data_IF_054497730901
#
_entry.id   IF_054497730901
#
_cell.length_a   1.000
_cell.length_b   1.000
_cell.length_c   1.000
_cell.angle_alpha   90.00
_cell.angle_beta   90.00
_cell.angle_gamma   90.00
#
_symmetry.space_group_name_H-M   'P 1'
#
loop_
_entity.id
_entity.type
_entity.pdbx_description
1 polymer ?
2 polymer ?
3 water ?
#
# COMPACT_ATOMS: atom_id res chain seq x y z
N UNK A 3 -14.77 2.13 -0.91
CA UNK A 3 -14.28 3.49 -0.71
C UNK A 3 -14.27 3.84 0.79
N UNK A 4 -13.12 3.64 1.43
CA UNK A 4 -13.07 3.64 2.90
C UNK A 4 -13.01 5.02 3.55
N UNK A 5 -12.82 6.10 2.78
CA UNK A 5 -12.71 7.43 3.36
C UNK A 5 -13.93 8.30 3.09
N UNK A 6 -15.06 7.71 2.67
CA UNK A 6 -16.28 8.49 2.48
C UNK A 6 -16.68 9.15 3.79
N UNK A 7 -17.03 10.43 3.72
CA UNK A 7 -17.37 11.19 4.90
C UNK A 7 -16.19 11.83 5.61
N UNK A 8 -14.97 11.64 5.12
CA UNK A 8 -13.79 12.16 5.79
C UNK A 8 -13.14 13.27 4.97
N UNK A 9 -12.55 14.24 5.68
CA UNK A 9 -12.02 15.47 5.11
C UNK A 9 -10.51 15.45 5.26
N UNK A 10 -9.79 15.69 4.16
CA UNK A 10 -8.33 15.71 4.16
C UNK A 10 -7.87 17.10 3.75
N UNK A 11 -7.02 17.72 4.58
CA UNK A 11 -6.40 18.99 4.22
C UNK A 11 -5.05 18.69 3.60
N UNK A 12 -4.90 18.98 2.31
CA UNK A 12 -3.66 18.74 1.56
C UNK A 12 -2.91 20.08 1.46
N UNK A 13 -1.76 20.18 2.10
CA UNK A 13 -0.97 21.40 2.11
C UNK A 13 0.28 21.12 1.28
N UNK A 14 0.41 21.80 0.14
CA UNK A 14 1.53 21.51 -0.76
C UNK A 14 1.72 22.68 -1.71
N UNK A 15 2.92 23.27 -1.70
CA UNK A 15 3.25 24.41 -2.56
C UNK A 15 3.57 24.00 -4.00
N UNK A 16 3.97 22.75 -4.23
CA UNK A 16 4.29 22.26 -5.57
C UNK A 16 3.02 21.71 -6.21
N UNK A 17 2.65 22.25 -7.37
CA UNK A 17 1.35 21.89 -7.94
C UNK A 17 1.30 20.44 -8.41
N UNK A 18 2.41 19.91 -8.90
CA UNK A 18 2.44 18.53 -9.39
C UNK A 18 2.15 17.56 -8.25
N UNK A 19 2.84 17.72 -7.11
CA UNK A 19 2.61 16.81 -6.00
C UNK A 19 1.24 17.01 -5.37
N UNK A 20 0.76 18.26 -5.27
CA UNK A 20 -0.57 18.50 -4.72
C UNK A 20 -1.65 17.78 -5.52
N UNK A 21 -1.56 17.85 -6.86
CA UNK A 21 -2.58 17.21 -7.70
C UNK A 21 -2.55 15.69 -7.55
N UNK A 22 -1.36 15.11 -7.40
CA UNK A 22 -1.25 13.68 -7.11
C UNK A 22 -1.95 13.30 -5.81
N UNK A 23 -1.63 14.00 -4.72
CA UNK A 23 -2.27 13.70 -3.44
C UNK A 23 -3.77 13.91 -3.51
N UNK A 24 -4.21 14.95 -4.20
CA UNK A 24 -5.63 15.21 -4.38
C UNK A 24 -6.32 14.01 -5.02
N UNK A 25 -5.70 13.45 -6.07
CA UNK A 25 -6.29 12.30 -6.77
C UNK A 25 -6.34 11.05 -5.89
N UNK A 26 -5.28 10.78 -5.15
CA UNK A 26 -5.23 9.55 -4.36
C UNK A 26 -6.32 9.56 -3.32
N UNK A 27 -6.48 10.69 -2.62
CA UNK A 27 -7.45 10.70 -1.52
C UNK A 27 -8.87 10.86 -2.04
N UNK A 28 -9.06 11.63 -3.12
CA UNK A 28 -10.40 11.69 -3.72
C UNK A 28 -10.85 10.31 -4.22
N UNK A 29 -9.91 9.52 -4.75
CA UNK A 29 -10.27 8.20 -5.27
C UNK A 29 -10.67 7.24 -4.14
N UNK A 30 -10.17 7.46 -2.93
CA UNK A 30 -10.62 6.67 -1.79
C UNK A 30 -11.92 7.19 -1.20
N UNK A 31 -12.51 8.24 -1.77
CA UNK A 31 -13.77 8.79 -1.32
C UNK A 31 -13.69 9.99 -0.39
N UNK A 32 -12.52 10.51 -0.13
CA UNK A 32 -12.40 11.64 0.80
C UNK A 32 -12.80 12.97 0.15
N UNK A 33 -13.27 13.91 0.98
CA UNK A 33 -13.34 15.32 0.59
C UNK A 33 -11.99 16.00 0.84
N UNK A 34 -11.37 16.54 -0.20
CA UNK A 34 -10.05 17.14 -0.10
C UNK A 34 -10.14 18.65 -0.19
N UNK A 35 -9.52 19.32 0.78
CA UNK A 35 -9.35 20.76 0.83
C UNK A 35 -7.88 21.05 0.58
N UNK A 36 -7.59 22.06 -0.24
CA UNK A 36 -6.23 22.33 -0.68
C UNK A 36 -5.73 23.62 -0.07
N UNK A 37 -4.47 23.60 0.36
CA UNK A 37 -3.80 24.78 0.86
C UNK A 37 -2.46 24.91 0.15
N UNK A 38 -2.08 26.15 -0.16
CA UNK A 38 -0.83 26.42 -0.86
C UNK A 38 0.37 26.52 0.08
N UNK A 39 0.16 26.95 1.32
CA UNK A 39 1.27 27.08 2.25
C UNK A 39 0.73 27.02 3.68
N UNK A 40 1.63 27.22 4.65
CA UNK A 40 1.29 26.98 6.04
C UNK A 40 0.36 28.03 6.63
N UNK A 41 0.44 29.27 6.15
CA UNK A 41 -0.51 30.26 6.60
C UNK A 41 -1.89 29.96 6.03
N UNK A 42 -1.95 29.63 4.74
CA UNK A 42 -3.22 29.26 4.12
C UNK A 42 -3.84 28.06 4.82
N UNK A 43 -2.99 27.08 5.18
CA UNK A 43 -3.47 25.92 5.92
C UNK A 43 -4.04 26.33 7.27
N UNK A 44 -3.33 27.20 7.99
CA UNK A 44 -3.79 27.60 9.32
C UNK A 44 -5.10 28.38 9.22
N UNK A 45 -5.20 29.26 8.22
CA UNK A 45 -6.45 30.00 8.01
C UNK A 45 -7.61 29.05 7.75
N UNK A 46 -7.36 27.97 7.00
CA UNK A 46 -8.42 27.06 6.62
C UNK A 46 -8.88 26.20 7.80
N UNK A 47 -7.93 25.80 8.65
CA UNK A 47 -8.26 25.10 9.89
C UNK A 47 -9.15 25.91 10.81
N UNK A 48 -9.24 27.21 10.59
CA UNK A 48 -10.18 28.02 11.33
C UNK A 48 -11.62 27.63 11.11
N UNK A 49 -11.92 26.96 9.99
CA UNK A 49 -13.29 26.61 9.68
C UNK A 49 -13.65 25.16 9.92
N UNK A 50 -12.66 24.26 10.01
CA UNK A 50 -13.01 22.85 10.13
C UNK A 50 -11.84 22.12 10.76
N UNK A 51 -12.12 20.91 11.24
CA UNK A 51 -11.09 20.00 11.72
C UNK A 51 -11.07 18.76 10.85
N UNK A 52 -10.07 18.60 9.99
CA UNK A 52 -10.05 17.44 9.11
C UNK A 52 -9.74 16.16 9.89
N UNK A 53 -10.06 15.03 9.27
CA UNK A 53 -9.62 13.76 9.83
C UNK A 53 -8.14 13.50 9.57
N UNK A 54 -7.51 14.32 8.74
CA UNK A 54 -6.09 14.21 8.45
C UNK A 54 -5.62 15.47 7.73
N UNK A 55 -4.47 15.98 8.14
CA UNK A 55 -3.73 16.98 7.39
C UNK A 55 -2.39 16.41 6.94
N UNK A 56 -2.04 16.66 5.68
CA UNK A 56 -0.77 16.25 5.06
C UNK A 56 -0.04 17.52 4.68
N UNK A 57 1.25 17.61 5.02
CA UNK A 57 2.00 18.84 4.76
C UNK A 57 3.49 18.52 4.71
N UNK A 58 4.28 19.37 4.06
CA UNK A 58 5.73 19.23 4.13
C UNK A 58 6.28 20.01 5.30
N UNK A 59 7.60 20.08 5.45
CA UNK A 59 8.16 21.00 6.41
C UNK A 59 8.49 22.33 5.77
N UNK A 60 9.27 22.32 4.68
CA UNK A 60 9.65 23.58 4.04
C UNK A 60 8.55 24.02 3.08
N UNK A 61 8.10 25.26 3.22
CA UNK A 61 7.02 25.81 2.39
C UNK A 61 6.83 27.29 2.72
N UNK A 62 6.24 28.07 1.82
CA UNK A 62 6.25 29.53 2.03
C UNK A 62 5.48 29.96 3.26
N UNK A 63 5.86 31.14 3.75
CA UNK A 63 5.17 31.94 4.76
C UNK A 63 5.14 31.31 6.15
N UNK A 64 4.82 30.04 6.27
CA UNK A 64 4.90 29.36 7.57
C UNK A 64 5.29 27.91 7.34
N UNK A 65 6.36 27.43 7.99
CA UNK A 65 6.81 26.07 7.74
C UNK A 65 5.94 25.05 8.48
N UNK A 66 6.13 23.77 8.14
CA UNK A 66 5.27 22.74 8.66
C UNK A 66 5.40 22.50 10.16
N UNK A 67 6.60 22.69 10.70
CA UNK A 67 6.78 22.42 12.13
C UNK A 67 6.18 23.53 12.98
N UNK A 68 6.28 24.78 12.52
CA UNK A 68 5.62 25.87 13.24
C UNK A 68 4.10 25.72 13.17
N UNK A 69 3.57 25.24 12.04
CA UNK A 69 2.13 24.96 11.92
C UNK A 69 1.71 23.82 12.85
N UNK A 70 2.48 22.72 12.85
CA UNK A 70 2.20 21.61 13.76
C UNK A 70 2.21 22.06 15.21
N UNK A 71 3.31 22.70 15.64
CA UNK A 71 3.36 23.19 17.02
C UNK A 71 2.23 24.16 17.32
N UNK A 72 1.80 24.95 16.33
CA UNK A 72 0.71 25.88 16.51
C UNK A 72 -0.60 25.16 16.82
N UNK A 73 -0.94 24.12 16.05
CA UNK A 73 -2.21 23.44 16.31
C UNK A 73 -2.12 22.55 17.54
N UNK A 74 -0.94 21.99 17.84
CA UNK A 74 -0.80 21.22 19.06
C UNK A 74 -0.88 22.10 20.30
N UNK A 75 -0.21 23.26 20.28
CA UNK A 75 -0.24 24.18 21.42
C UNK A 75 -1.64 24.72 21.69
N UNK A 76 -2.50 24.73 20.68
CA UNK A 76 -3.87 25.20 20.78
C UNK A 76 -4.83 24.13 21.31
N UNK A 77 -4.44 22.86 21.23
CA UNK A 77 -5.23 21.76 21.78
C UNK A 77 -5.67 20.72 20.77
N UNK A 78 -5.45 20.91 19.48
CA UNK A 78 -6.00 20.01 18.47
C UNK A 78 -5.28 18.66 18.49
N UNK A 79 -6.08 17.59 18.39
CA UNK A 79 -5.56 16.24 18.19
C UNK A 79 -5.63 15.82 16.73
N UNK A 80 -5.77 16.77 15.82
CA UNK A 80 -5.82 16.52 14.38
C UNK A 80 -4.67 15.62 13.92
N UNK A 81 -4.96 14.47 13.32
CA UNK A 81 -3.88 13.65 12.77
C UNK A 81 -3.14 14.39 11.67
N UNK A 82 -1.81 14.31 11.72
CA UNK A 82 -0.94 14.99 10.77
C UNK A 82 0.04 13.97 10.21
N UNK A 83 0.09 13.85 8.88
CA UNK A 83 1.13 13.12 8.17
C UNK A 83 2.08 14.12 7.52
N UNK A 84 3.36 13.98 7.79
CA UNK A 84 4.37 14.88 7.22
C UNK A 84 5.11 14.13 6.13
N UNK A 85 5.29 14.79 4.97
CA UNK A 85 6.03 14.25 3.83
C UNK A 85 7.06 15.31 3.44
N UNK A 86 8.34 15.03 3.73
CA UNK A 86 9.35 16.08 3.74
C UNK A 86 10.62 15.65 3.02
N UNK A 87 11.29 16.64 2.44
CA UNK A 87 12.63 16.43 1.90
C UNK A 87 13.73 16.92 2.84
N UNK A 88 13.43 17.06 4.13
CA UNK A 88 14.40 17.65 5.06
C UNK A 88 15.64 16.77 5.17
N UNK A 89 16.75 17.40 5.54
CA UNK A 89 18.00 16.71 5.83
C UNK A 89 18.43 16.90 7.29
N UNK A 90 17.56 17.47 8.13
CA UNK A 90 17.89 17.82 9.50
C UNK A 90 17.13 16.91 10.45
N UNK A 91 17.87 16.09 11.21
CA UNK A 91 17.24 15.19 12.18
C UNK A 91 16.46 15.94 13.25
N UNK A 92 16.90 17.16 13.61
CA UNK A 92 16.14 17.94 14.58
C UNK A 92 14.70 18.17 14.11
N UNK A 93 14.49 18.31 12.80
CA UNK A 93 13.13 18.39 12.26
C UNK A 93 12.34 17.13 12.58
N UNK A 94 12.95 15.97 12.35
CA UNK A 94 12.26 14.70 12.58
C UNK A 94 11.90 14.57 14.05
N UNK A 95 12.88 14.75 14.93
CA UNK A 95 12.66 14.66 16.36
C UNK A 95 11.57 15.63 16.82
N UNK A 96 11.55 16.84 16.26
CA UNK A 96 10.56 17.82 16.68
C UNK A 96 9.16 17.39 16.24
N UNK A 97 9.03 16.82 15.03
CA UNK A 97 7.72 16.39 14.58
C UNK A 97 7.20 15.23 15.42
N UNK A 98 8.09 14.29 15.78
CA UNK A 98 7.65 13.11 16.53
C UNK A 98 7.28 13.48 17.96
N UNK A 99 8.03 14.39 18.58
CA UNK A 99 7.64 14.94 19.87
C UNK A 99 6.24 15.57 19.81
N UNK A 100 5.98 16.39 18.79
CA UNK A 100 4.74 17.14 18.72
C UNK A 100 3.54 16.21 18.48
N UNK A 101 3.76 15.06 17.86
CA UNK A 101 2.69 14.12 17.57
C UNK A 101 2.29 14.12 16.11
N UNK A 102 2.71 13.09 15.38
CA UNK A 102 2.34 12.91 13.97
C UNK A 102 2.01 11.45 13.74
N UNK A 103 1.29 11.19 12.63
CA UNK A 103 1.11 9.82 12.17
C UNK A 103 2.44 9.21 11.75
N UNK A 104 3.26 9.99 11.05
CA UNK A 104 4.62 9.63 10.64
C UNK A 104 5.22 10.86 9.96
N UNK A 105 6.53 10.80 9.73
CA UNK A 105 7.22 11.73 8.84
C UNK A 105 7.77 10.86 7.71
N UNK A 106 7.18 10.96 6.53
CA UNK A 106 7.65 10.23 5.35
C UNK A 106 8.68 11.06 4.60
N UNK A 107 9.59 10.39 3.91
CA UNK A 107 10.65 11.10 3.18
C UNK A 107 10.37 11.06 1.69
N UNK A 108 10.74 12.12 0.99
CA UNK A 108 10.45 12.24 -0.44
C UNK A 108 11.60 11.66 -1.25
N UNK A 109 11.37 11.42 -2.55
CA UNK A 109 12.47 11.16 -3.46
C UNK A 109 12.71 12.34 -4.39
N UNK A 110 13.83 12.30 -5.13
CA UNK A 110 14.16 13.39 -6.05
C UNK A 110 13.15 13.47 -7.18
N UNK A 111 12.92 12.36 -7.86
CA UNK A 111 11.95 12.23 -8.93
C UNK A 111 10.89 11.25 -8.47
N UNK A 112 9.93 10.97 -9.36
CA UNK A 112 9.12 9.76 -9.24
C UNK A 112 8.13 9.84 -8.08
N UNK A 113 7.55 11.02 -7.84
CA UNK A 113 6.64 11.18 -6.73
C UNK A 113 5.45 10.23 -6.81
N UNK A 114 5.15 9.71 -8.01
CA UNK A 114 4.10 8.71 -8.20
C UNK A 114 4.23 7.55 -7.23
N UNK A 115 5.46 7.07 -7.00
CA UNK A 115 5.63 5.85 -6.20
C UNK A 115 5.51 6.08 -4.71
N UNK A 116 5.34 7.34 -4.27
CA UNK A 116 5.02 7.58 -2.87
C UNK A 116 3.67 7.01 -2.50
N UNK A 117 2.78 6.78 -3.48
CA UNK A 117 1.41 6.37 -3.15
C UNK A 117 1.38 5.14 -2.25
N UNK A 118 2.17 4.12 -2.58
CA UNK A 118 2.16 2.89 -1.78
C UNK A 118 2.63 3.17 -0.36
N UNK A 119 3.67 3.98 -0.22
CA UNK A 119 4.16 4.38 1.09
C UNK A 119 3.08 5.09 1.89
N UNK A 120 2.36 6.02 1.26
CA UNK A 120 1.34 6.78 1.97
C UNK A 120 0.20 5.87 2.39
N UNK A 121 -0.33 5.08 1.44
CA UNK A 121 -1.47 4.21 1.75
C UNK A 121 -1.11 3.18 2.80
N UNK A 122 0.07 2.57 2.67
CA UNK A 122 0.50 1.58 3.67
C UNK A 122 0.73 2.23 5.01
N UNK A 123 1.14 3.49 5.03
CA UNK A 123 1.27 4.17 6.31
C UNK A 123 -0.09 4.37 6.94
N UNK A 124 -1.06 4.83 6.15
CA UNK A 124 -2.35 5.22 6.68
C UNK A 124 -3.34 4.06 6.85
N UNK A 125 -3.08 2.90 6.24
CA UNK A 125 -4.13 1.88 6.22
C UNK A 125 -4.52 1.40 7.60
N UNK A 126 -3.61 1.23 8.59
CA UNK A 126 -4.08 0.95 9.96
C UNK A 126 -5.23 1.84 10.39
N UNK A 127 -5.08 3.16 10.25
CA UNK A 127 -6.11 4.08 10.72
C UNK A 127 -7.42 3.94 9.95
N UNK A 128 -7.35 3.50 8.69
CA UNK A 128 -8.58 3.25 7.92
C UNK A 128 -9.33 2.04 8.46
N UNK A 129 -8.61 0.94 8.73
CA UNK A 129 -9.24 -0.23 9.33
C UNK A 129 -9.82 0.11 10.69
N UNK A 130 -9.08 0.91 11.47
CA UNK A 130 -9.52 1.27 12.83
C UNK A 130 -10.67 2.27 12.80
N UNK A 131 -10.76 3.09 11.75
CA UNK A 131 -11.87 4.03 11.62
C UNK A 131 -13.23 3.34 11.54
N UNK A 132 -13.26 2.08 11.09
CA UNK A 132 -14.48 1.26 11.10
C UNK A 132 -14.60 0.40 12.36
N UNK A 133 -13.62 0.47 13.27
CA UNK A 133 -13.75 -0.11 14.61
C UNK A 133 -14.36 0.97 15.52
N UNK A 134 -15.51 1.50 15.09
CA UNK A 134 -16.18 2.56 15.82
C UNK A 134 -17.69 2.29 15.87
N UNK A 138 -11.94 -2.21 22.79
CA UNK A 138 -12.01 -2.80 21.45
C UNK A 138 -10.64 -2.88 20.81
N UNK A 139 -9.58 -2.68 21.61
CA UNK A 139 -8.21 -2.87 21.14
C UNK A 139 -7.82 -4.35 21.04
N UNK A 140 -8.80 -5.24 21.20
CA UNK A 140 -8.73 -6.63 20.78
C UNK A 140 -9.21 -6.81 19.34
N UNK A 141 -9.54 -5.72 18.63
CA UNK A 141 -10.12 -5.81 17.30
C UNK A 141 -9.56 -4.76 16.34
N UNK A 142 -8.49 -4.06 16.69
CA UNK A 142 -7.86 -3.15 15.74
C UNK A 142 -6.92 -3.93 14.82
N UNK A 143 -6.27 -3.20 13.91
CA UNK A 143 -5.42 -3.85 12.90
C UNK A 143 -4.31 -4.68 13.52
N UNK A 144 -3.64 -4.14 14.54
CA UNK A 144 -2.52 -4.85 15.15
C UNK A 144 -2.95 -6.19 15.75
N UNK A 145 -4.10 -6.20 16.43
CA UNK A 145 -4.65 -7.47 16.93
C UNK A 145 -4.94 -8.45 15.80
N UNK A 146 -5.31 -7.95 14.62
CA UNK A 146 -5.51 -8.83 13.47
C UNK A 146 -4.20 -9.41 12.98
N UNK A 147 -3.17 -8.56 12.88
CA UNK A 147 -1.84 -9.04 12.50
C UNK A 147 -1.35 -10.09 13.49
N UNK A 148 -1.63 -9.90 14.77
CA UNK A 148 -1.13 -10.78 15.82
C UNK A 148 -2.10 -11.91 16.18
N UNK A 149 -3.19 -12.08 15.43
CA UNK A 149 -4.15 -13.16 15.72
C UNK A 149 -4.68 -13.72 14.41
N UNK A 150 -4.01 -14.74 13.86
CA UNK A 150 -4.44 -15.30 12.58
C UNK A 150 -5.88 -15.80 12.59
N UNK A 151 -6.32 -16.37 13.71
CA UNK A 151 -7.68 -16.90 13.79
C UNK A 151 -8.72 -15.79 13.70
N UNK A 152 -8.50 -14.70 14.44
CA UNK A 152 -9.43 -13.56 14.39
C UNK A 152 -9.45 -12.96 12.99
N UNK A 153 -8.27 -12.75 12.41
CA UNK A 153 -8.16 -12.22 11.06
C UNK A 153 -8.95 -13.07 10.08
N UNK A 154 -8.76 -14.39 10.15
CA UNK A 154 -9.39 -15.29 9.19
C UNK A 154 -10.92 -15.22 9.30
N UNK A 155 -11.45 -15.27 10.52
CA UNK A 155 -12.90 -15.35 10.64
C UNK A 155 -13.55 -14.00 10.32
N UNK A 156 -12.85 -12.90 10.58
CA UNK A 156 -13.35 -11.60 10.11
C UNK A 156 -13.43 -11.57 8.59
N UNK A 157 -12.41 -12.11 7.91
CA UNK A 157 -12.43 -12.17 6.46
C UNK A 157 -13.61 -13.01 5.95
N UNK A 158 -13.85 -14.17 6.58
CA UNK A 158 -15.00 -14.97 6.19
C UNK A 158 -16.30 -14.19 6.40
N UNK A 159 -16.42 -13.50 7.53
CA UNK A 159 -17.60 -12.70 7.82
C UNK A 159 -17.86 -11.63 6.76
N UNK A 160 -16.81 -11.18 6.06
CA UNK A 160 -16.95 -10.10 5.08
C UNK A 160 -17.21 -10.60 3.65
N UNK A 161 -17.39 -11.90 3.43
CA UNK A 161 -17.59 -12.37 2.06
C UNK A 161 -18.93 -11.82 1.53
N UNK A 162 -19.03 -11.61 0.20
CA UNK A 162 -20.30 -11.09 -0.33
C UNK A 162 -21.41 -12.10 -0.19
N UNK A 163 -22.66 -11.64 -0.15
CA UNK A 163 -23.79 -12.59 -0.21
C UNK A 163 -23.82 -13.29 -1.55
N UNK A 164 -24.45 -14.47 -1.55
CA UNK A 164 -24.35 -15.30 -2.74
C UNK A 164 -25.17 -14.72 -3.88
N UNK A 165 -26.03 -13.76 -3.60
CA UNK A 165 -26.92 -13.21 -4.61
C UNK A 165 -27.14 -11.73 -4.31
N UNK A 166 -26.90 -10.88 -5.31
CA UNK A 166 -27.11 -9.45 -5.16
C UNK A 166 -27.25 -8.79 -6.52
N UNK A 167 -27.64 -7.53 -6.51
CA UNK A 167 -27.80 -6.72 -7.71
C UNK A 167 -26.81 -5.56 -7.64
N UNK A 168 -25.93 -5.47 -8.63
CA UNK A 168 -24.90 -4.43 -8.69
C UNK A 168 -24.92 -3.81 -10.08
N UNK A 169 -25.13 -2.50 -10.15
CA UNK A 169 -25.04 -1.78 -11.40
C UNK A 169 -25.91 -2.42 -12.48
N UNK A 170 -27.18 -2.67 -12.13
CA UNK A 170 -28.18 -3.23 -13.04
C UNK A 170 -27.80 -4.63 -13.52
N UNK A 171 -27.02 -5.36 -12.72
CA UNK A 171 -26.63 -6.73 -13.03
C UNK A 171 -26.96 -7.61 -11.85
N UNK A 172 -27.48 -8.80 -12.12
CA UNK A 172 -27.64 -9.82 -11.09
C UNK A 172 -26.34 -10.62 -11.00
N UNK A 173 -25.72 -10.62 -9.83
CA UNK A 173 -24.43 -11.27 -9.62
C UNK A 173 -24.63 -12.38 -8.60
N UNK A 174 -24.26 -13.60 -8.98
CA UNK A 174 -24.38 -14.78 -8.12
C UNK A 174 -23.04 -15.48 -8.06
N UNK A 175 -22.72 -16.05 -6.90
CA UNK A 175 -21.53 -16.89 -6.83
C UNK A 175 -21.76 -18.01 -5.82
N UNK A 176 -20.89 -19.01 -5.89
CA UNK A 176 -21.02 -20.16 -5.01
C UNK A 176 -19.65 -20.78 -4.89
N UNK A 177 -19.23 -21.06 -3.66
CA UNK A 177 -18.02 -21.85 -3.43
C UNK A 177 -18.32 -23.31 -3.74
N UNK A 178 -17.44 -23.95 -4.51
CA UNK A 178 -17.65 -25.33 -4.95
C UNK A 178 -16.69 -26.34 -4.31
N UNK A 179 -15.67 -25.88 -3.58
CA UNK A 179 -14.78 -26.73 -2.79
C UNK A 179 -14.54 -26.03 -1.47
N UNK A 180 -14.13 -26.80 -0.45
CA UNK A 180 -13.78 -26.25 0.87
C UNK A 180 -12.36 -26.70 1.20
N UNK A 181 -11.36 -25.99 0.67
CA UNK A 181 -9.98 -26.38 0.94
C UNK A 181 -9.48 -25.82 2.26
N UNK A 182 -9.85 -24.59 2.61
CA UNK A 182 -9.40 -24.00 3.85
C UNK A 182 -10.45 -23.08 4.44
N UNK A 183 -10.25 -22.76 5.73
CA UNK A 183 -10.94 -21.82 6.59
C UNK A 183 -11.60 -20.71 5.74
N UNK A 184 -10.94 -19.60 5.41
CA UNK A 184 -11.18 -19.00 4.09
C UNK A 184 -10.21 -19.57 3.06
N UNK A 185 -10.69 -19.66 1.82
CA UNK A 185 -9.90 -20.31 0.79
C UNK A 185 -9.73 -19.46 -0.44
N UNK A 186 -10.71 -19.47 -1.32
CA UNK A 186 -10.79 -18.52 -2.42
C UNK A 186 -11.72 -17.41 -1.96
N UNK A 187 -11.23 -16.18 -1.92
CA UNK A 187 -12.08 -15.09 -1.48
C UNK A 187 -12.35 -14.18 -2.67
N UNK A 188 -13.46 -13.46 -2.58
CA UNK A 188 -14.02 -12.70 -3.69
C UNK A 188 -14.52 -11.36 -3.16
N UNK A 189 -14.46 -10.33 -4.00
CA UNK A 189 -15.13 -9.07 -3.72
C UNK A 189 -15.58 -8.46 -5.05
N UNK A 190 -16.82 -7.95 -5.07
CA UNK A 190 -17.42 -7.34 -6.26
C UNK A 190 -17.94 -5.96 -5.87
N UNK A 191 -17.67 -4.96 -6.71
CA UNK A 191 -18.08 -3.61 -6.34
C UNK A 191 -18.52 -2.82 -7.56
N UNK A 192 -19.58 -2.04 -7.42
CA UNK A 192 -19.94 -1.08 -8.45
C UNK A 192 -18.84 -0.04 -8.59
N UNK A 193 -18.54 0.37 -9.82
CA UNK A 193 -17.71 1.53 -10.07
C UNK A 193 -18.51 2.76 -10.46
N UNK A 194 -19.70 2.53 -11.00
CA UNK A 194 -20.69 3.54 -11.33
C UNK A 194 -22.01 2.78 -11.49
N UNK A 195 -23.07 3.48 -11.91
CA UNK A 195 -24.31 2.75 -12.10
C UNK A 195 -24.26 1.81 -13.29
N UNK A 196 -23.19 1.86 -14.10
CA UNK A 196 -23.16 1.13 -15.36
C UNK A 196 -22.00 0.16 -15.49
N UNK A 197 -21.03 0.17 -14.59
CA UNK A 197 -19.98 -0.82 -14.65
C UNK A 197 -19.59 -1.25 -13.24
N UNK A 198 -18.86 -2.36 -13.17
CA UNK A 198 -18.48 -2.96 -11.91
C UNK A 198 -17.15 -3.65 -12.11
N UNK A 199 -16.51 -4.03 -11.01
CA UNK A 199 -15.26 -4.77 -11.03
C UNK A 199 -15.25 -5.75 -9.87
N UNK A 200 -14.35 -6.73 -9.97
CA UNK A 200 -14.30 -7.80 -9.00
C UNK A 200 -12.91 -8.38 -9.01
N UNK A 201 -12.53 -9.02 -7.90
CA UNK A 201 -11.30 -9.78 -7.86
C UNK A 201 -11.53 -11.06 -7.05
N UNK A 202 -10.77 -12.08 -7.38
CA UNK A 202 -10.77 -13.32 -6.63
C UNK A 202 -9.33 -13.59 -6.21
N UNK A 203 -9.12 -13.86 -4.91
CA UNK A 203 -7.78 -13.98 -4.34
C UNK A 203 -7.69 -15.29 -3.57
N UNK A 204 -6.69 -16.08 -3.90
CA UNK A 204 -6.46 -17.30 -3.13
C UNK A 204 -5.58 -16.95 -1.93
N UNK A 205 -6.13 -17.07 -0.70
CA UNK A 205 -5.40 -16.64 0.49
C UNK A 205 -4.61 -17.77 1.14
N UNK A 206 -4.57 -18.95 0.54
CA UNK A 206 -3.88 -20.08 1.16
C UNK A 206 -2.39 -20.18 0.79
N UNK A 207 -1.91 -19.41 -0.17
CA UNK A 207 -0.53 -19.58 -0.62
C UNK A 207 0.47 -18.79 0.22
N UNK A 208 0.01 -17.77 0.93
CA UNK A 208 0.85 -17.00 1.84
C UNK A 208 0.39 -17.15 3.27
N UNK A 209 -0.68 -17.91 3.49
CA UNK A 209 -1.16 -18.20 4.84
C UNK A 209 -1.72 -16.98 5.53
N UNK A 210 -1.07 -16.61 6.64
CA UNK A 210 -1.51 -15.45 7.41
C UNK A 210 -1.41 -14.17 6.61
N UNK A 211 -0.33 -14.01 5.84
CA UNK A 211 -0.20 -12.82 5.00
C UNK A 211 -1.28 -12.77 3.93
N UNK A 212 -1.80 -13.92 3.52
CA UNK A 212 -2.85 -13.92 2.51
C UNK A 212 -4.15 -13.35 3.02
N UNK A 213 -4.55 -13.73 4.24
CA UNK A 213 -5.71 -13.14 4.89
C UNK A 213 -5.53 -11.64 5.07
N UNK A 214 -4.38 -11.22 5.60
CA UNK A 214 -4.10 -9.79 5.78
C UNK A 214 -4.13 -9.06 4.44
N UNK A 215 -3.55 -9.66 3.40
CA UNK A 215 -3.60 -9.04 2.08
C UNK A 215 -5.04 -8.84 1.61
N UNK A 216 -5.89 -9.82 1.90
CA UNK A 216 -7.29 -9.75 1.46
C UNK A 216 -8.05 -8.65 2.20
N UNK A 217 -7.72 -8.42 3.48
CA UNK A 217 -8.40 -7.36 4.22
C UNK A 217 -7.95 -5.99 3.72
N UNK A 218 -6.66 -5.85 3.41
CA UNK A 218 -6.15 -4.59 2.87
C UNK A 218 -6.72 -4.34 1.47
N UNK A 219 -6.69 -5.35 0.61
CA UNK A 219 -7.20 -5.19 -0.75
C UNK A 219 -8.69 -4.85 -0.75
N UNK A 220 -9.46 -5.39 0.19
CA UNK A 220 -10.89 -5.08 0.21
C UNK A 220 -11.11 -3.59 0.44
N UNK A 221 -10.25 -2.97 1.24
CA UNK A 221 -10.37 -1.56 1.55
C UNK A 221 -9.88 -0.66 0.41
N UNK A 222 -8.90 -1.10 -0.37
CA UNK A 222 -8.24 -0.20 -1.32
C UNK A 222 -8.46 -0.53 -2.79
N UNK A 223 -9.05 -1.70 -3.11
CA UNK A 223 -9.19 -2.14 -4.50
C UNK A 223 -10.04 -1.16 -5.31
N UNK A 224 -11.25 -0.86 -4.82
CA UNK A 224 -12.13 0.08 -5.51
C UNK A 224 -11.41 1.41 -5.80
N UNK A 225 -10.73 1.95 -4.79
CA UNK A 225 -10.08 3.24 -4.94
C UNK A 225 -8.99 3.24 -5.99
N UNK A 226 -8.26 2.12 -6.13
CA UNK A 226 -7.20 2.03 -7.14
C UNK A 226 -7.79 2.09 -8.55
N UNK A 227 -8.89 1.39 -8.78
CA UNK A 227 -9.55 1.48 -10.08
C UNK A 227 -10.14 2.86 -10.32
N UNK A 228 -10.70 3.50 -9.28
CA UNK A 228 -11.30 4.81 -9.49
C UNK A 228 -10.25 5.83 -9.90
N UNK A 229 -9.06 5.74 -9.31
CA UNK A 229 -7.97 6.64 -9.65
C UNK A 229 -7.57 6.49 -11.10
N UNK A 230 -7.58 5.26 -11.61
CA UNK A 230 -7.18 5.02 -12.99
C UNK A 230 -8.22 5.54 -13.97
N UNK A 231 -9.49 5.18 -13.76
CA UNK A 231 -10.56 5.70 -14.60
C UNK A 231 -10.62 7.22 -14.60
N UNK A 232 -10.21 7.86 -13.51
CA UNK A 232 -10.33 9.32 -13.43
C UNK A 232 -9.39 10.04 -14.40
N UNK A 233 -8.35 9.37 -14.90
CA UNK A 233 -7.36 10.02 -15.74
C UNK A 233 -7.49 9.65 -17.21
N UNK A 234 -8.67 9.17 -17.64
CA UNK A 234 -8.91 8.90 -19.05
C UNK A 234 -10.34 9.30 -19.41
N UNK A 235 -10.52 9.76 -20.64
CA UNK A 235 -11.85 10.20 -21.09
C UNK A 235 -12.79 9.02 -21.25
N UNK A 236 -12.38 7.99 -21.99
CA UNK A 236 -13.18 6.78 -22.13
C UNK A 236 -12.86 5.82 -20.99
N UNK A 237 -13.91 5.25 -20.39
CA UNK A 237 -13.76 4.32 -19.27
C UNK A 237 -13.16 3.03 -19.78
N UNK A 238 -11.85 3.03 -19.98
CA UNK A 238 -11.14 1.88 -20.53
C UNK A 238 -10.18 1.36 -19.47
N UNK A 239 -10.62 0.51 -18.57
CA UNK A 239 -9.74 0.09 -17.46
C UNK A 239 -8.56 -0.71 -17.96
N UNK A 240 -7.45 -0.61 -17.25
CA UNK A 240 -6.24 -1.37 -17.56
C UNK A 240 -5.96 -2.20 -16.32
N UNK A 241 -6.49 -3.43 -16.31
CA UNK A 241 -6.40 -4.25 -15.11
C UNK A 241 -4.97 -4.69 -14.84
N UNK A 242 -4.14 -4.82 -15.86
CA UNK A 242 -2.74 -5.15 -15.62
C UNK A 242 -1.98 -4.07 -14.87
N UNK A 243 -2.32 -2.80 -15.11
CA UNK A 243 -1.72 -1.73 -14.32
C UNK A 243 -2.17 -1.83 -12.87
N UNK A 244 -3.40 -2.32 -12.65
CA UNK A 244 -3.88 -2.59 -11.30
C UNK A 244 -3.05 -3.69 -10.62
N UNK A 245 -2.80 -4.79 -11.33
CA UNK A 245 -1.99 -5.87 -10.74
C UNK A 245 -0.62 -5.36 -10.35
N UNK A 246 -0.02 -4.50 -11.19
CA UNK A 246 1.30 -3.97 -10.90
C UNK A 246 1.29 -3.15 -9.62
N UNK A 247 0.21 -2.36 -9.44
CA UNK A 247 0.10 -1.48 -8.28
C UNK A 247 -0.22 -2.26 -7.01
N UNK A 248 -1.11 -3.25 -7.11
CA UNK A 248 -1.40 -4.10 -5.95
C UNK A 248 -0.14 -4.81 -5.48
N UNK A 249 0.70 -5.26 -6.43
CA UNK A 249 1.94 -5.92 -6.03
C UNK A 249 2.87 -4.97 -5.29
N UNK A 250 3.04 -3.74 -5.80
CA UNK A 250 3.88 -2.79 -5.06
C UNK A 250 3.27 -2.46 -3.71
N UNK A 251 1.94 -2.48 -3.61
CA UNK A 251 1.27 -2.15 -2.35
C UNK A 251 1.52 -3.21 -1.28
N UNK A 252 1.32 -4.49 -1.62
CA UNK A 252 1.58 -5.57 -0.68
C UNK A 252 3.05 -5.62 -0.26
N UNK A 253 3.95 -5.35 -1.20
CA UNK A 253 5.38 -5.33 -0.87
C UNK A 253 5.66 -4.24 0.16
N UNK A 254 5.14 -3.03 -0.10
CA UNK A 254 5.39 -1.92 0.80
C UNK A 254 4.71 -2.13 2.15
N UNK A 255 3.56 -2.83 2.17
CA UNK A 255 2.82 -3.11 3.39
C UNK A 255 3.45 -4.22 4.22
N UNK A 256 4.60 -4.76 3.79
CA UNK A 256 5.25 -5.87 4.46
C UNK A 256 4.34 -7.10 4.52
N UNK A 257 3.80 -7.47 3.37
CA UNK A 257 3.00 -8.69 3.23
C UNK A 257 3.61 -9.56 2.14
N UNK A 258 4.79 -10.13 2.38
CA UNK A 258 5.39 -11.00 1.37
C UNK A 258 4.64 -12.32 1.26
N UNK A 259 4.80 -12.96 0.11
CA UNK A 259 4.25 -14.28 -0.12
C UNK A 259 3.78 -14.41 -1.54
N UNK A 260 2.98 -15.44 -1.81
CA UNK A 260 2.36 -15.66 -3.12
C UNK A 260 0.87 -15.36 -3.04
N UNK A 261 0.39 -14.53 -3.97
CA UNK A 261 -1.01 -14.10 -3.99
C UNK A 261 -1.63 -14.36 -5.35
N UNK A 262 -2.23 -15.53 -5.58
CA UNK A 262 -2.95 -15.77 -6.84
C UNK A 262 -4.21 -14.92 -6.89
N UNK A 263 -4.29 -14.08 -7.91
CA UNK A 263 -5.29 -13.02 -7.97
C UNK A 263 -5.80 -12.89 -9.40
N UNK A 264 -7.13 -12.92 -9.56
CA UNK A 264 -7.80 -12.69 -10.83
C UNK A 264 -8.61 -11.41 -10.67
N UNK A 265 -8.58 -10.55 -11.68
CA UNK A 265 -9.30 -9.28 -11.68
C UNK A 265 -10.21 -9.25 -12.91
N UNK A 266 -11.42 -8.73 -12.72
CA UNK A 266 -12.39 -8.65 -13.80
C UNK A 266 -13.11 -7.32 -13.73
N UNK A 267 -13.64 -6.91 -14.89
CA UNK A 267 -14.36 -5.66 -15.05
C UNK A 267 -15.49 -5.90 -16.04
N UNK A 268 -16.67 -5.32 -15.81
CA UNK A 268 -17.80 -5.52 -16.72
C UNK A 268 -18.62 -4.24 -16.81
N UNK A 269 -18.90 -3.83 -18.04
CA UNK A 269 -19.77 -2.69 -18.32
C UNK A 269 -21.08 -3.21 -18.88
N UNK A 270 -22.19 -2.88 -18.21
CA UNK A 270 -23.48 -3.47 -18.55
C UNK A 270 -24.10 -2.88 -19.81
N UNK A 271 -23.68 -1.68 -20.24
CA UNK A 271 -24.21 -1.18 -21.51
C UNK A 271 -23.30 -1.59 -22.67
N UNK A 272 -22.00 -1.33 -22.53
CA UNK A 272 -21.04 -1.71 -23.56
C UNK A 272 -20.92 -3.22 -23.73
N UNK A 273 -21.30 -4.00 -22.71
CA UNK A 273 -21.28 -5.46 -22.74
C UNK A 273 -19.86 -6.00 -22.89
N UNK A 274 -18.91 -5.37 -22.21
CA UNK A 274 -17.51 -5.78 -22.28
C UNK A 274 -17.08 -6.41 -20.97
N UNK A 275 -16.57 -7.64 -21.06
CA UNK A 275 -16.00 -8.35 -19.92
C UNK A 275 -14.48 -8.37 -20.12
N UNK A 276 -13.76 -7.89 -19.12
CA UNK A 276 -12.31 -7.81 -19.18
C UNK A 276 -11.78 -8.64 -18.03
N UNK A 277 -10.83 -9.53 -18.33
CA UNK A 277 -10.25 -10.41 -17.32
C UNK A 277 -8.73 -10.36 -17.36
N UNK A 278 -8.11 -10.44 -16.20
CA UNK A 278 -6.69 -10.77 -16.13
C UNK A 278 -6.45 -11.68 -14.92
N UNK A 279 -5.52 -12.63 -15.08
CA UNK A 279 -5.24 -13.59 -14.01
C UNK A 279 -3.74 -13.72 -13.77
N UNK A 280 -3.32 -13.51 -12.53
CA UNK A 280 -1.96 -13.79 -12.10
C UNK A 280 -2.02 -14.92 -11.07
N UNK A 281 -1.86 -16.16 -11.55
CA UNK A 281 -1.74 -17.32 -10.67
C UNK A 281 -3.00 -18.16 -10.52
N UNK A 282 -4.14 -17.74 -11.09
CA UNK A 282 -5.39 -18.47 -10.96
C UNK A 282 -5.85 -18.95 -12.34
N UNK A 283 -6.55 -20.08 -12.35
CA UNK A 283 -7.23 -20.60 -13.54
C UNK A 283 -8.67 -20.10 -13.59
N UNK A 284 -9.20 -19.94 -14.81
CA UNK A 284 -10.60 -19.56 -15.00
C UNK A 284 -11.16 -20.22 -16.25
N UNK A 285 -12.44 -20.62 -16.20
CA UNK A 285 -13.15 -21.11 -17.37
C UNK A 285 -14.38 -20.23 -17.54
N UNK A 286 -14.40 -19.46 -18.61
CA UNK A 286 -15.51 -18.58 -18.93
C UNK A 286 -16.41 -19.28 -19.93
N UNK A 287 -17.69 -19.38 -19.61
CA UNK A 287 -18.69 -19.86 -20.56
C UNK A 287 -19.67 -18.74 -20.87
N UNK A 288 -19.83 -18.44 -22.16
CA UNK A 288 -20.87 -17.53 -22.64
C UNK A 288 -21.67 -18.25 -23.71
N UNK A 289 -22.55 -17.50 -24.39
CA UNK A 289 -23.17 -18.03 -25.59
C UNK A 289 -22.22 -18.19 -26.77
N UNK A 290 -21.16 -17.39 -26.83
CA UNK A 290 -20.21 -17.44 -27.94
C UNK A 290 -19.31 -18.67 -27.86
N UNK A 291 -18.26 -18.56 -27.02
CA UNK A 291 -17.24 -19.57 -26.80
C UNK A 291 -17.20 -20.02 -25.34
N UNK A 292 -16.52 -21.13 -25.12
CA UNK A 292 -15.91 -21.42 -23.83
C UNK A 292 -14.46 -20.98 -23.89
N UNK A 293 -14.00 -20.27 -22.86
CA UNK A 293 -12.65 -19.71 -22.84
C UNK A 293 -11.95 -20.15 -21.55
N UNK A 294 -10.85 -20.86 -21.69
CA UNK A 294 -10.08 -21.32 -20.53
C UNK A 294 -8.82 -20.48 -20.45
N UNK A 295 -8.65 -19.79 -19.32
CA UNK A 295 -7.50 -18.91 -19.06
C UNK A 295 -6.66 -19.57 -17.98
N UNK A 296 -5.34 -19.62 -18.18
CA UNK A 296 -4.48 -20.05 -17.11
C UNK A 296 -3.23 -19.19 -17.08
N UNK A 297 -2.70 -19.06 -15.88
CA UNK A 297 -1.46 -18.36 -15.59
C UNK A 297 -1.06 -18.86 -14.21
N UNK A 298 0.15 -19.40 -14.09
CA UNK A 298 0.64 -19.97 -12.85
C UNK A 298 1.57 -19.09 -12.07
N UNK A 299 1.64 -17.79 -12.38
CA UNK A 299 2.60 -16.91 -11.71
C UNK A 299 1.84 -15.90 -10.87
N UNK A 300 1.77 -16.11 -9.56
CA UNK A 300 0.97 -15.24 -8.71
C UNK A 300 1.71 -13.94 -8.39
N UNK A 301 0.95 -12.96 -7.87
CA UNK A 301 1.55 -11.76 -7.32
C UNK A 301 2.49 -12.11 -6.17
N UNK A 302 3.45 -11.22 -5.94
CA UNK A 302 4.44 -11.44 -4.93
C UNK A 302 5.65 -12.22 -5.39
N UNK A 303 5.68 -12.69 -6.64
CA UNK A 303 6.82 -13.47 -7.13
C UNK A 303 7.62 -12.75 -8.21
N UNK A 304 7.12 -11.63 -8.73
CA UNK A 304 7.82 -10.83 -9.73
C UNK A 304 7.92 -9.39 -9.25
N UNK A 305 9.02 -8.71 -9.58
CA UNK A 305 9.08 -7.27 -9.34
C UNK A 305 7.94 -6.53 -10.01
N UNK A 306 7.70 -6.80 -11.31
CA UNK A 306 6.66 -6.12 -12.08
C UNK A 306 5.55 -7.13 -12.40
N UNK A 307 4.38 -6.94 -11.80
CA UNK A 307 3.26 -7.86 -11.92
C UNK A 307 2.31 -7.50 -13.06
N UNK A 308 2.69 -6.57 -13.92
CA UNK A 308 1.81 -6.17 -15.03
C UNK A 308 1.56 -7.37 -15.96
N UNK A 309 0.29 -7.55 -16.36
CA UNK A 309 -0.08 -8.49 -17.40
C UNK A 309 -1.03 -7.82 -18.38
N UNK A 310 -1.02 -8.28 -19.64
CA UNK A 310 -2.01 -7.85 -20.62
C UNK A 310 -3.34 -8.58 -20.44
N UNK A 311 -4.43 -7.82 -20.50
CA UNK A 311 -5.76 -8.32 -20.19
C UNK A 311 -6.47 -8.92 -21.40
N UNK A 312 -7.46 -9.75 -21.12
CA UNK A 312 -8.35 -10.32 -22.11
C UNK A 312 -9.69 -9.61 -22.08
N UNK A 313 -10.32 -9.45 -23.24
CA UNK A 313 -11.62 -8.82 -23.29
C UNK A 313 -12.53 -9.58 -24.25
N UNK A 314 -13.80 -9.70 -23.87
CA UNK A 314 -14.80 -10.50 -24.59
C UNK A 314 -16.15 -9.82 -24.42
N UNK A 315 -16.79 -9.41 -25.50
CA UNK A 315 -18.12 -8.85 -25.35
C UNK A 315 -19.10 -9.98 -25.05
N UNK A 316 -20.07 -9.72 -24.19
CA UNK A 316 -21.10 -10.73 -23.89
C UNK A 316 -22.18 -10.10 -23.04
N UNK A 317 -23.36 -10.72 -23.07
CA UNK A 317 -24.56 -10.22 -22.39
C UNK A 317 -24.78 -10.87 -21.03
N UNK A 318 -24.40 -12.14 -20.90
CA UNK A 318 -24.45 -12.88 -19.66
C UNK A 318 -23.25 -13.82 -19.68
N UNK A 319 -22.69 -14.11 -18.52
CA UNK A 319 -21.55 -15.01 -18.51
C UNK A 319 -21.49 -15.74 -17.17
N UNK A 320 -20.71 -16.81 -17.17
CA UNK A 320 -20.37 -17.50 -15.93
C UNK A 320 -18.93 -17.97 -16.03
N UNK A 321 -18.30 -18.03 -14.87
CA UNK A 321 -16.85 -18.16 -14.78
C UNK A 321 -16.52 -19.02 -13.58
N UNK A 322 -15.87 -20.17 -13.82
CA UNK A 322 -15.25 -20.95 -12.75
C UNK A 322 -13.83 -20.40 -12.56
N UNK A 323 -13.47 -20.12 -11.31
CA UNK A 323 -12.13 -19.65 -10.94
C UNK A 323 -11.61 -20.65 -9.91
N UNK A 324 -10.42 -21.20 -10.13
CA UNK A 324 -9.85 -22.06 -9.11
C UNK A 324 -8.34 -21.89 -9.01
N UNK A 325 -7.84 -22.20 -7.82
CA UNK A 325 -6.42 -22.38 -7.54
C UNK A 325 -6.31 -23.52 -6.56
N UNK A 326 -5.13 -23.72 -5.97
CA UNK A 326 -4.99 -24.78 -4.99
C UNK A 326 -5.91 -24.54 -3.79
N UNK A 327 -6.18 -23.27 -3.48
CA UNK A 327 -7.02 -22.92 -2.34
C UNK A 327 -8.50 -23.27 -2.48
N UNK A 328 -8.98 -23.52 -3.70
CA UNK A 328 -10.38 -23.85 -3.88
C UNK A 328 -10.88 -23.41 -5.24
N UNK A 329 -12.22 -23.47 -5.41
CA UNK A 329 -12.89 -23.21 -6.67
C UNK A 329 -14.22 -22.52 -6.42
N UNK A 330 -14.54 -21.50 -7.19
CA UNK A 330 -15.86 -20.87 -7.09
C UNK A 330 -16.41 -20.60 -8.49
N UNK A 331 -17.72 -20.40 -8.56
CA UNK A 331 -18.40 -20.03 -9.81
C UNK A 331 -19.03 -18.66 -9.61
N UNK A 332 -18.67 -17.74 -10.49
CA UNK A 332 -19.23 -16.39 -10.52
C UNK A 332 -20.10 -16.26 -11.76
N UNK A 333 -21.32 -15.76 -11.59
CA UNK A 333 -22.29 -15.64 -12.67
C UNK A 333 -22.86 -14.23 -12.72
N UNK A 334 -23.05 -13.72 -13.92
CA UNK A 334 -23.64 -12.40 -14.13
C UNK A 334 -24.65 -12.46 -15.26
N UNK A 335 -25.84 -11.89 -15.04
CA UNK A 335 -26.74 -11.63 -16.16
C UNK A 335 -27.40 -10.28 -15.96
N UNK A 336 -28.04 -9.79 -17.03
CA UNK A 336 -28.78 -8.54 -16.94
C UNK A 336 -29.88 -8.64 -15.88
N UNK A 337 -30.04 -7.57 -15.10
CA UNK A 337 -31.11 -7.52 -14.12
C UNK A 337 -32.44 -7.31 -14.83
N UNK B 4 25.81 -17.07 -4.86
CA UNK B 4 25.29 -16.86 -6.22
C UNK B 4 25.66 -15.47 -6.75
N UNK B 5 25.71 -15.34 -8.07
CA UNK B 5 25.95 -14.02 -8.67
C UNK B 5 24.94 -13.00 -8.20
N UNK B 6 23.71 -13.44 -7.91
CA UNK B 6 22.66 -12.51 -7.51
C UNK B 6 22.90 -11.97 -6.11
N UNK B 7 23.12 -12.88 -5.15
CA UNK B 7 23.30 -12.45 -3.76
C UNK B 7 24.54 -11.59 -3.59
N UNK B 8 25.54 -11.79 -4.45
CA UNK B 8 26.76 -10.99 -4.35
C UNK B 8 26.54 -9.57 -4.85
N UNK B 9 25.79 -9.41 -5.94
CA UNK B 9 25.59 -8.09 -6.51
C UNK B 9 24.68 -7.22 -5.65
N UNK B 10 23.63 -7.81 -5.08
CA UNK B 10 22.75 -7.06 -4.19
C UNK B 10 23.54 -6.55 -2.99
N UNK B 11 24.41 -7.37 -2.44
CA UNK B 11 25.17 -6.98 -1.25
C UNK B 11 26.13 -5.84 -1.57
N UNK B 12 26.88 -5.95 -2.67
CA UNK B 12 27.81 -4.90 -3.04
C UNK B 12 27.07 -3.58 -3.30
N UNK B 13 25.91 -3.64 -3.94
CA UNK B 13 25.20 -2.41 -4.27
C UNK B 13 24.50 -1.81 -3.08
N UNK B 14 24.08 -2.64 -2.11
CA UNK B 14 23.64 -2.10 -0.82
C UNK B 14 24.77 -1.34 -0.14
N UNK B 15 25.96 -1.94 -0.08
CA UNK B 15 27.10 -1.27 0.53
C UNK B 15 27.35 0.09 -0.12
N UNK B 16 27.25 0.16 -1.44
CA UNK B 16 27.44 1.43 -2.15
C UNK B 16 26.37 2.44 -1.78
N UNK B 17 25.13 1.99 -1.55
CA UNK B 17 24.06 2.90 -1.15
C UNK B 17 24.41 3.60 0.17
N UNK B 18 25.07 2.90 1.09
CA UNK B 18 25.31 3.45 2.41
C UNK B 18 26.60 4.25 2.50
N UNK B 19 27.50 4.13 1.54
CA UNK B 19 28.82 4.72 1.65
C UNK B 19 29.11 5.77 0.59
N UNK B 20 28.63 5.57 -0.64
CA UNK B 20 28.96 6.51 -1.70
C UNK B 20 28.39 7.88 -1.34
N UNK B 21 29.19 8.95 -1.42
CA UNK B 21 28.69 10.25 -0.94
C UNK B 21 27.55 10.80 -1.78
N UNK B 22 27.23 10.23 -2.92
CA UNK B 22 26.15 10.78 -3.72
C UNK B 22 25.18 9.63 -4.04
N UNK B 23 24.87 8.92 -2.97
CA UNK B 23 23.85 7.88 -2.89
C UNK B 23 22.47 8.45 -3.18
N UNK B 24 21.60 7.59 -3.68
CA UNK B 24 20.21 7.99 -3.81
C UNK B 24 19.49 7.98 -2.47
N UNK B 25 19.95 7.18 -1.51
CA UNK B 25 19.32 7.15 -0.20
C UNK B 25 19.40 8.52 0.46
N UNK B 26 18.31 8.97 1.10
CA UNK B 26 18.35 10.27 1.79
C UNK B 26 19.52 10.39 2.78
N UNK B 27 20.17 11.55 2.75
CA UNK B 27 21.29 11.81 3.64
C UNK B 27 20.87 11.70 5.11
N UNK B 28 19.61 12.05 5.41
CA UNK B 28 19.04 11.90 6.73
C UNK B 28 19.27 10.48 7.29
N UNK B 29 19.15 9.46 6.43
CA UNK B 29 19.21 8.07 6.85
C UNK B 29 20.59 7.48 6.83
N UNK B 30 21.50 8.02 6.02
CA UNK B 30 22.85 7.48 5.91
C UNK B 30 23.77 8.09 6.97
N UNK B 31 23.74 9.41 7.13
CA UNK B 31 24.60 10.11 8.08
C UNK B 31 23.82 10.78 9.21
N UNK B 32 22.62 11.31 8.93
CA UNK B 32 21.88 12.06 9.92
C UNK B 32 21.64 11.30 11.21
N UNK B 33 20.96 10.16 11.10
CA UNK B 33 20.66 9.34 12.28
C UNK B 33 21.91 8.92 13.06
N UNK B 34 22.98 8.39 12.44
CA UNK B 34 24.18 8.09 13.24
C UNK B 34 24.73 9.30 13.98
N UNK B 35 24.82 10.45 13.32
CA UNK B 35 25.38 11.64 13.95
C UNK B 35 24.44 12.24 15.00
N UNK B 36 23.14 11.96 14.90
CA UNK B 36 22.18 12.38 15.93
C UNK B 36 22.33 11.55 17.19
N UNK B 37 22.55 10.24 17.06
CA UNK B 37 22.67 9.38 18.23
C UNK B 37 23.91 9.66 19.07
N UNK B 38 24.94 10.30 18.51
CA UNK B 38 26.12 10.58 19.32
C UNK B 38 25.85 11.72 20.28
N UNK B 39 24.96 12.65 19.92
CA UNK B 39 24.74 13.88 20.64
C UNK B 39 23.41 13.93 21.38
N UNK B 40 22.59 12.89 21.29
CA UNK B 40 21.23 12.95 21.83
C UNK B 40 20.83 11.61 22.45
N UNK B 41 20.09 11.63 23.54
CA UNK B 41 19.64 10.37 24.15
C UNK B 41 18.77 9.58 23.21
N UNK B 42 18.89 8.26 23.28
CA UNK B 42 18.15 7.38 22.38
C UNK B 42 16.66 7.41 22.71
N UNK B 43 15.84 7.25 21.68
CA UNK B 43 14.41 7.36 21.83
C UNK B 43 13.74 6.27 21.00
N UNK B 44 12.87 5.50 21.65
CA UNK B 44 12.22 4.38 20.98
C UNK B 44 11.41 4.82 19.77
N UNK B 45 10.80 6.02 19.84
CA UNK B 45 10.00 6.49 18.70
C UNK B 45 10.90 6.89 17.53
N UNK B 46 12.03 7.54 17.82
CA UNK B 46 12.92 7.89 16.73
C UNK B 46 13.51 6.63 16.10
N UNK B 47 13.86 5.64 16.91
CA UNK B 47 14.47 4.45 16.35
C UNK B 47 13.48 3.66 15.50
N UNK B 48 12.23 3.52 15.96
CA UNK B 48 11.23 2.86 15.12
C UNK B 48 10.98 3.66 13.85
N UNK B 49 10.94 5.00 13.96
CA UNK B 49 10.86 5.84 12.77
C UNK B 49 12.00 5.55 11.80
N UNK B 50 13.22 5.48 12.30
CA UNK B 50 14.38 5.29 11.41
C UNK B 50 14.24 3.98 10.63
N UNK B 51 13.90 2.90 11.32
CA UNK B 51 13.77 1.60 10.65
C UNK B 51 12.66 1.63 9.61
N UNK B 52 11.56 2.32 9.91
CA UNK B 52 10.45 2.40 8.97
C UNK B 52 10.88 3.08 7.67
N UNK B 53 11.54 4.24 7.78
CA UNK B 53 11.87 4.98 6.56
C UNK B 53 13.06 4.38 5.83
N UNK B 54 14.01 3.81 6.56
CA UNK B 54 15.12 3.15 5.88
C UNK B 54 14.62 1.95 5.09
N UNK B 55 13.70 1.18 5.66
CA UNK B 55 13.09 0.09 4.92
C UNK B 55 12.39 0.60 3.66
N UNK B 56 11.60 1.67 3.77
CA UNK B 56 10.94 2.22 2.60
C UNK B 56 11.94 2.69 1.54
N UNK B 57 13.00 3.37 1.97
CA UNK B 57 13.96 3.90 1.01
C UNK B 57 14.69 2.78 0.26
N UNK B 58 15.13 1.73 0.96
CA UNK B 58 15.79 0.60 0.31
C UNK B 58 14.86 -0.13 -0.66
N UNK B 59 13.60 -0.35 -0.27
CA UNK B 59 12.64 -0.94 -1.19
C UNK B 59 12.46 -0.06 -2.42
N UNK B 60 12.42 1.25 -2.21
CA UNK B 60 12.31 2.21 -3.30
C UNK B 60 13.49 2.10 -4.27
N UNK B 61 14.71 1.86 -3.75
CA UNK B 61 15.90 1.97 -4.59
C UNK B 61 16.54 0.64 -4.93
N UNK B 62 15.98 -0.48 -4.50
CA UNK B 62 16.49 -1.80 -4.86
C UNK B 62 15.33 -2.68 -5.30
N UNK B 63 15.00 -2.66 -6.60
CA UNK B 63 13.83 -3.41 -7.08
C UNK B 63 13.95 -4.92 -6.88
N UNK B 64 15.14 -5.45 -6.59
CA UNK B 64 15.32 -6.90 -6.51
C UNK B 64 14.92 -7.48 -5.16
N UNK B 65 14.71 -6.61 -4.16
CA UNK B 65 14.25 -7.03 -2.84
C UNK B 65 12.73 -7.19 -2.88
N UNK B 66 12.24 -8.33 -2.38
CA UNK B 66 10.81 -8.59 -2.26
C UNK B 66 10.28 -8.33 -0.85
N UNK B 67 11.07 -8.61 0.18
CA UNK B 67 10.69 -8.33 1.55
C UNK B 67 11.92 -7.81 2.28
N UNK B 68 11.69 -6.98 3.29
CA UNK B 68 12.80 -6.36 4.01
C UNK B 68 12.30 -6.04 5.41
N UNK B 69 13.11 -6.41 6.39
CA UNK B 69 12.91 -5.98 7.76
C UNK B 69 14.21 -5.31 8.20
N UNK B 70 14.07 -4.14 8.83
CA UNK B 70 15.19 -3.35 9.31
C UNK B 70 15.07 -3.28 10.82
N UNK B 71 16.09 -3.74 11.50
CA UNK B 71 16.14 -3.66 12.96
C UNK B 71 17.46 -3.03 13.36
N UNK B 72 17.42 -2.27 14.46
CA UNK B 72 18.63 -1.74 15.08
C UNK B 72 19.17 -2.78 16.06
N UNK B 73 20.44 -3.10 15.94
CA UNK B 73 21.02 -4.11 16.81
C UNK B 73 21.37 -3.51 18.17
N UNK B 74 21.08 -4.26 19.23
CA UNK B 74 21.23 -3.75 20.58
C UNK B 74 22.69 -3.76 21.05
N UNK B 75 23.36 -4.91 20.89
CA UNK B 75 24.67 -5.11 21.52
C UNK B 75 25.66 -4.01 21.15
N UNK B 76 25.52 -3.40 19.97
CA UNK B 76 26.38 -2.29 19.57
C UNK B 76 25.77 -1.01 20.13
N UNK B 77 26.04 -0.78 21.42
CA UNK B 77 25.56 0.43 22.08
C UNK B 77 26.47 1.62 21.84
N UNK B 78 27.73 1.39 21.46
CA UNK B 78 28.68 2.48 21.24
C UNK B 78 28.47 3.22 19.93
N UNK B 79 27.64 2.70 19.04
CA UNK B 79 27.44 3.29 17.71
C UNK B 79 26.19 2.64 17.10
N UNK B 80 25.71 3.21 16.00
CA UNK B 80 24.52 2.68 15.34
C UNK B 80 24.88 1.40 14.57
N UNK B 81 24.12 0.33 14.81
CA UNK B 81 24.27 -0.93 14.10
C UNK B 81 22.93 -1.40 13.56
N UNK B 82 22.89 -1.77 12.28
CA UNK B 82 21.67 -2.08 11.54
C UNK B 82 21.71 -3.52 11.08
N UNK B 83 20.56 -4.20 11.13
CA UNK B 83 20.44 -5.55 10.61
C UNK B 83 19.37 -5.55 9.53
N UNK B 84 19.76 -5.94 8.31
CA UNK B 84 18.84 -6.06 7.18
C UNK B 84 18.55 -7.54 6.95
N UNK B 85 17.29 -7.93 7.09
CA UNK B 85 16.81 -9.24 6.68
C UNK B 85 16.06 -9.09 5.37
N UNK B 86 16.67 -9.57 4.29
CA UNK B 86 16.18 -9.38 2.93
C UNK B 86 15.66 -10.70 2.39
N UNK B 87 14.55 -10.63 1.64
CA UNK B 87 14.22 -11.69 0.72
C UNK B 87 14.21 -11.13 -0.69
N UNK B 88 14.92 -11.80 -1.59
CA UNK B 88 14.99 -11.43 -3.00
C UNK B 88 13.93 -12.18 -3.81
N UNK B 89 13.41 -11.51 -4.85
CA UNK B 89 12.68 -12.26 -5.87
C UNK B 89 13.59 -13.35 -6.42
N UNK B 90 12.98 -14.51 -6.69
CA UNK B 90 13.63 -15.62 -7.39
C UNK B 90 14.78 -16.25 -6.61
N UNK B 91 14.84 -16.04 -5.30
CA UNK B 91 15.81 -16.74 -4.44
C UNK B 91 15.07 -17.21 -3.19
N UNK B 92 15.05 -18.51 -2.97
CA UNK B 92 14.25 -19.13 -1.93
C UNK B 92 14.75 -18.86 -0.50
N UNK B 93 15.90 -18.19 -0.34
CA UNK B 93 16.66 -18.23 0.90
C UNK B 93 17.04 -16.84 1.42
N UNK B 94 16.69 -16.52 2.67
CA UNK B 94 16.86 -15.15 3.13
C UNK B 94 18.31 -14.75 3.07
N UNK B 95 18.51 -13.44 2.98
CA UNK B 95 19.83 -12.81 3.00
C UNK B 95 19.83 -11.83 4.15
N UNK B 96 20.75 -12.02 5.09
CA UNK B 96 20.93 -11.09 6.20
C UNK B 96 22.24 -10.34 6.01
N UNK B 97 22.14 -9.01 6.02
CA UNK B 97 23.29 -8.14 5.88
C UNK B 97 23.35 -7.24 7.10
N UNK B 98 24.49 -7.25 7.80
CA UNK B 98 24.65 -6.45 9.00
C UNK B 98 25.61 -5.32 8.73
N UNK B 99 25.20 -4.11 9.10
CA UNK B 99 25.97 -2.88 8.88
C UNK B 99 26.21 -2.15 10.20
N UNK B 100 27.39 -1.56 10.33
CA UNK B 100 27.80 -0.81 11.50
C UNK B 100 28.39 0.51 11.06
N UNK B 101 27.95 1.59 11.71
CA UNK B 101 28.52 2.92 11.49
C UNK B 101 29.75 3.09 12.38
N UNK B 102 30.86 3.52 11.78
CA UNK B 102 32.06 3.86 12.56
C UNK B 102 33.08 4.49 11.62
N UNK B 103 33.87 5.41 12.16
CA UNK B 103 34.90 6.15 11.42
C UNK B 103 34.36 6.61 10.07
N UNK B 104 33.49 7.61 10.08
CA UNK B 104 32.79 7.95 8.87
C UNK B 104 31.69 6.95 8.59
N UNK B 105 31.72 6.32 7.41
CA UNK B 105 30.60 5.53 6.94
C UNK B 105 30.33 4.17 7.56
N UNK B 106 29.68 3.32 6.76
CA UNK B 106 29.11 2.03 7.14
C UNK B 106 29.99 0.88 6.69
N UNK B 107 29.99 -0.20 7.48
CA UNK B 107 30.86 -1.31 7.18
C UNK B 107 30.12 -2.64 7.30
N UNK B 108 30.40 -3.52 6.33
CA UNK B 108 29.85 -4.86 6.29
C UNK B 108 30.48 -5.70 7.40
N UNK B 109 29.71 -6.00 8.44
CA UNK B 109 30.19 -6.79 9.56
C UNK B 109 30.32 -8.28 9.17
#
# INVERSE_FOLDING_TARGET
MTQPLVGKQILIVEDEQVFRSLLDSWFSSLGATTVLAADGVDALELLGGFTPDLMICPIAMPRMNGLKLLEHIRNRGDQTPVLVISATENMADIAKALRLGVEDVLLKPVKDLNRLREMVFACLYPSMFNSRVEEEERLFRDWDAMVDNPAAAAKLLQELQPPVQQVISHCRVNYRQLVAADKPGLVLDIAALSENDLAFYCLDVTRAGHNGVLAALLLRALFNGLLQEQLAHQNQRLPELGALLKQVNHLLRQANLPGQFPLLVGYYHRELKNLILVSAGLNATLNTGEHQVQISNGVPLGTLGNAYLNQLSQRCDAWQCQIWGTGGRLRLMLSAE
MKTSSLRKSVCSDLLTLFNSPHSALPSLLVSGMPEWQVHNPSDKHLQSWYCRQLRSALLFHEPRIAALQVNLKEAYCHTLAISLEIMLYHDDEPLTFDLVWDNGGWRSATLENVS
#
